data_IF_399091841181
#
_entry.id   IF_399091841181
#
_cell.length_a   1.000
_cell.length_b   1.000
_cell.length_c   1.000
_cell.angle_alpha   90.00
_cell.angle_beta   90.00
_cell.angle_gamma   90.00
#
_symmetry.space_group_name_H-M   'P 1'
#
loop_
_entity.id
_entity.type
_entity.pdbx_description
1 polymer ?
#
# COMPACT_ATOMS: atom_id res chain seq x y z
N UNK A 1 0.57 26.82 -17.94
CA UNK A 1 0.62 26.64 -16.52
C UNK A 1 0.33 25.23 -16.06
N UNK A 2 0.98 24.47 -15.45
CA UNK A 2 0.62 22.94 -15.70
C UNK A 2 -0.49 22.54 -14.54
N UNK A 3 -1.23 21.95 -15.09
CA UNK A 3 -2.32 21.03 -14.54
C UNK A 3 -1.87 20.01 -13.61
N UNK A 4 -1.33 20.23 -12.60
CA UNK A 4 -0.53 19.32 -11.90
C UNK A 4 -1.75 18.60 -11.40
N UNK A 5 -2.00 17.81 -11.36
CA UNK A 5 -2.38 16.26 -11.13
C UNK A 5 -3.63 16.95 -9.25
N UNK A 6 -4.38 17.44 -9.85
CA UNK A 6 -5.63 17.39 -8.87
C UNK A 6 -6.49 16.11 -8.50
N UNK A 7 -5.83 14.99 -8.29
CA UNK A 7 -6.61 14.07 -8.02
C UNK A 7 -7.72 13.98 -6.53
N UNK A 8 -8.78 14.10 -7.64
CA UNK A 8 -10.09 14.23 -6.60
C UNK A 8 -10.13 12.99 -5.91
N UNK A 9 -10.24 12.98 -4.56
CA UNK A 9 -10.18 12.28 -3.93
C UNK A 9 -11.62 11.10 -3.83
N UNK A 10 -11.59 9.69 -3.95
CA UNK A 10 -12.87 9.49 -4.27
C UNK A 10 -13.43 9.36 -2.99
N UNK A 11 -14.87 9.75 -3.26
CA UNK A 11 -15.76 9.34 -1.19
C UNK A 11 -15.59 7.73 -1.29
N UNK A 12 -16.03 7.56 -0.15
CA UNK A 12 -16.10 5.86 0.25
C UNK A 12 -17.02 5.52 -1.02
N UNK A 13 -17.91 6.18 -0.76
CA UNK A 13 -19.34 5.80 -1.64
C UNK A 13 -19.10 5.83 -3.40
N UNK A 14 -17.94 6.67 -4.03
CA UNK A 14 -17.19 5.94 -5.00
C UNK A 14 -16.60 5.08 -5.16
N UNK A 15 -15.69 4.64 -4.44
CA UNK A 15 -14.75 3.65 -4.18
C UNK A 15 -15.68 2.55 -4.52
N UNK A 16 -16.99 2.67 -3.18
CA UNK A 16 -17.65 0.82 -3.14
C UNK A 16 -18.59 0.66 -4.35
N UNK A 17 -19.38 2.11 -4.98
CA UNK A 17 -19.79 2.12 -6.55
C UNK A 17 -18.69 1.49 -7.45
N UNK A 18 -17.56 1.59 -7.60
CA UNK A 18 -16.62 1.35 -8.89
C UNK A 18 -16.08 -0.32 -8.11
N UNK A 19 -16.21 -0.58 -7.15
CA UNK A 19 -16.15 -2.08 -6.67
C UNK A 19 -17.41 -3.28 -7.14
N UNK A 20 -18.29 -2.53 -7.20
CA UNK A 20 -19.74 -3.18 -7.41
C UNK A 20 -19.82 -3.42 -8.70
N UNK A 21 -19.41 -2.49 -9.64
CA UNK A 21 -19.43 -2.57 -11.30
C UNK A 21 -18.37 -3.62 -11.65
N UNK A 22 -17.07 -4.11 -11.12
CA UNK A 22 -16.37 -5.02 -11.71
C UNK A 22 -17.29 -6.19 -11.59
N UNK A 23 -16.62 -7.06 -12.56
CA UNK A 23 -16.86 -7.90 -13.18
C UNK A 23 -15.68 -9.57 -12.60
N UNK A 24 -16.33 -9.43 -11.36
CA UNK A 24 -15.37 -9.98 -10.56
C UNK A 24 -16.23 -10.85 -9.40
N UNK A 25 -15.95 -12.47 -9.33
CA UNK A 25 -16.81 -12.59 -8.22
C UNK A 25 -16.70 -12.19 -7.11
N UNK A 26 -17.78 -12.61 -6.28
CA UNK A 26 -18.89 -11.87 -4.77
C UNK A 26 -17.96 -11.85 -3.94
N UNK A 27 -17.11 -13.26 -4.08
CA UNK A 27 -15.68 -13.09 -2.79
C UNK A 27 -14.59 -11.76 -2.65
N UNK A 28 -14.03 -11.83 -4.13
CA UNK A 28 -13.24 -10.56 -4.54
C UNK A 28 -13.86 -9.43 -4.34
N UNK A 29 -14.98 -9.48 -4.60
CA UNK A 29 -15.52 -7.78 -4.23
C UNK A 29 -15.36 -7.61 -2.70
N UNK A 30 -15.82 -8.48 -2.03
CA UNK A 30 -16.04 -8.74 -0.51
C UNK A 30 -14.55 -7.94 0.29
N UNK A 31 -13.40 -8.75 -0.16
CA UNK A 31 -12.08 -8.66 0.11
C UNK A 31 -11.85 -7.06 -0.23
N UNK A 32 -12.19 -7.01 -1.52
CA UNK A 32 -11.59 -5.26 -2.09
C UNK A 32 -12.46 -4.46 -1.14
N UNK A 33 -13.80 -4.59 -1.03
CA UNK A 33 -14.29 -3.95 0.14
C UNK A 33 -13.71 -3.18 1.16
N UNK A 34 -13.43 -4.97 2.05
CA UNK A 34 -12.73 -5.18 3.33
C UNK A 34 -11.36 -4.16 3.54
N UNK A 35 -10.52 -4.60 1.93
CA UNK A 35 -9.57 -4.04 1.61
C UNK A 35 -9.39 -2.06 1.97
N UNK A 36 -10.74 -1.57 1.31
CA UNK A 36 -11.01 -0.35 1.06
C UNK A 36 -11.48 0.08 2.02
N UNK A 37 -12.15 -0.59 2.89
CA UNK A 37 -12.42 -0.01 4.17
C UNK A 37 -11.36 0.23 5.28
N UNK A 38 -10.41 -0.71 5.34
CA UNK A 38 -9.26 -0.84 6.20
C UNK A 38 -8.39 0.56 5.49
N UNK A 39 -8.24 0.46 4.92
CA UNK A 39 -7.22 1.72 3.77
C UNK A 39 -7.33 3.06 4.46
N UNK A 40 -9.12 3.13 4.51
CA UNK A 40 -9.29 4.50 4.42
C UNK A 40 -9.50 4.58 5.85
N UNK A 41 -10.00 3.69 6.96
CA UNK A 41 -9.59 3.63 8.26
C UNK A 41 -8.18 4.62 8.70
N UNK A 42 -7.40 4.04 8.08
CA UNK A 42 -5.77 3.75 8.54
C UNK A 42 -5.62 5.91 7.93
N UNK A 43 -6.02 5.89 6.50
CA UNK A 43 -6.05 7.33 6.28
C UNK A 43 -6.36 8.45 7.20
N UNK A 44 -7.80 7.98 8.23
CA UNK A 44 -8.45 8.93 8.96
C UNK A 44 -7.77 8.97 10.07
N UNK A 45 -7.27 8.16 10.60
CA UNK A 45 -6.79 7.78 12.01
C UNK A 45 -4.93 8.95 11.19
N UNK A 46 -4.02 8.83 10.32
CA UNK A 46 -3.06 9.62 10.11
C UNK A 46 -3.40 10.76 9.91
N UNK A 47 -4.59 11.29 9.54
CA UNK A 47 -5.05 13.03 8.79
C UNK A 47 -5.37 13.43 10.49
N UNK A 48 -5.92 12.55 11.31
CA UNK A 48 -6.41 12.79 13.07
C UNK A 48 -5.29 13.15 13.17
N UNK A 49 -3.59 12.73 13.36
CA UNK A 49 -2.58 12.84 13.79
C UNK A 49 -2.27 14.10 14.00
N UNK A 50 -2.28 14.17 11.87
CA UNK A 50 -1.62 15.33 11.19
C UNK A 50 -1.79 16.55 11.96
N UNK A 51 -3.44 17.16 11.94
CA UNK A 51 -4.32 17.76 12.49
C UNK A 51 -4.06 17.95 14.13
N UNK A 52 -3.95 16.94 14.96
CA UNK A 52 -3.22 17.09 16.51
C UNK A 52 -1.89 17.74 16.40
N UNK A 53 -0.97 17.45 15.71
CA UNK A 53 0.36 18.20 15.56
C UNK A 53 0.32 19.35 15.13
N UNK A 54 -0.43 19.72 14.19
CA UNK A 54 -0.75 20.96 13.78
C UNK A 54 -1.36 21.98 14.62
N UNK A 55 -2.24 21.51 15.46
CA UNK A 55 -2.87 22.47 16.68
C UNK A 55 -1.79 22.61 17.85
N UNK A 56 -1.18 21.28 17.99
CA UNK A 56 0.04 21.58 18.85
C UNK A 56 1.28 22.53 18.57
N UNK A 57 1.55 22.57 17.34
CA UNK A 57 2.42 23.68 16.43
C UNK A 57 1.74 25.26 16.66
N UNK A 58 0.25 25.19 16.45
CA UNK A 58 -0.10 26.53 16.47
C UNK A 58 -0.89 27.32 18.32
N UNK A 59 -0.90 26.45 19.10
CA UNK A 59 -0.68 26.26 20.86
C UNK A 59 0.69 27.25 20.83
N UNK A 60 1.23 26.28 20.55
CA UNK A 60 3.58 26.29 21.08
C UNK A 60 3.45 27.80 20.32
N UNK A 61 3.38 28.18 18.98
CA UNK A 61 3.62 29.33 19.00
C UNK A 61 3.21 30.49 19.43
N UNK A 62 1.85 30.31 20.11
CA UNK A 62 1.34 31.46 20.61
C UNK A 62 2.34 31.51 22.19
N UNK A 63 2.67 30.74 22.56
CA UNK A 63 3.49 30.22 24.10
C UNK A 63 5.03 30.76 23.70
N UNK A 64 6.12 30.77 22.50
CA UNK A 64 7.36 30.53 22.62
C UNK A 64 7.85 31.46 21.27
N UNK A 65 7.25 32.78 20.98
CA UNK A 65 7.48 33.03 19.60
C UNK A 65 9.04 33.15 18.77
N UNK A 66 9.89 32.80 19.48
CA UNK A 66 11.45 33.08 19.51
C UNK A 66 12.05 31.74 19.51
N UNK A 67 11.31 31.05 19.66
CA UNK A 67 12.42 29.17 19.72
C UNK A 67 11.64 28.17 19.05
N UNK A 68 10.34 28.49 18.62
CA UNK A 68 9.31 27.36 18.63
C UNK A 68 9.20 26.96 17.17
N UNK A 69 9.61 27.93 16.21
CA UNK A 69 9.42 27.19 14.92
C UNK A 69 10.74 25.82 14.47
N UNK A 70 11.81 26.38 15.12
CA UNK A 70 12.65 25.51 15.21
C UNK A 70 12.70 24.05 15.73
N UNK A 71 12.06 23.97 17.08
CA UNK A 71 11.79 22.95 18.24
C UNK A 71 10.53 22.01 17.26
N UNK A 72 9.15 23.06 17.10
CA UNK A 72 8.14 22.24 16.91
C UNK A 72 8.61 21.81 15.35
N UNK A 73 9.38 22.02 14.15
CA UNK A 73 9.88 21.46 13.13
C UNK A 73 10.15 20.00 13.07
N UNK A 74 11.33 20.61 13.91
CA UNK A 74 12.17 19.27 14.80
C UNK A 74 11.86 18.10 15.14
N UNK A 75 10.70 18.30 16.05
CA UNK A 75 9.81 17.78 16.83
C UNK A 75 8.85 16.97 16.55
N UNK A 76 8.21 17.54 15.06
CA UNK A 76 7.11 17.28 14.32
C UNK A 76 8.13 15.74 13.25
N UNK A 77 8.98 16.79 12.30
CA UNK A 77 9.46 15.78 11.53
C UNK A 77 10.10 14.44 12.68
N UNK A 78 10.62 14.01 13.67
CA UNK A 78 11.12 13.47 14.70
C UNK A 78 9.86 12.13 14.50
N UNK A 79 9.22 13.05 15.16
CA UNK A 79 7.70 11.93 15.61
C UNK A 79 7.53 11.41 14.29
N UNK A 80 6.74 12.14 13.41
CA UNK A 80 6.68 11.02 12.29
C UNK A 80 7.72 10.13 11.27
N UNK A 81 8.64 10.73 11.69
CA UNK A 81 10.17 9.34 11.29
C UNK A 81 9.78 8.44 12.00
N UNK A 82 9.28 8.52 13.52
CA UNK A 82 9.55 7.49 14.60
C UNK A 82 8.47 6.91 13.98
N UNK A 83 7.21 7.56 13.69
CA UNK A 83 6.00 6.83 13.53
C UNK A 83 6.24 6.06 12.50
N UNK A 84 6.15 6.44 11.49
CA UNK A 84 6.62 5.48 10.29
C UNK A 84 7.32 4.01 10.67
N UNK A 85 8.45 4.18 11.46
CA UNK A 85 9.23 2.92 12.02
C UNK A 85 8.49 1.80 12.55
N UNK A 86 7.43 2.61 13.85
CA UNK A 86 6.70 1.79 14.62
C UNK A 86 5.27 1.05 14.19
N UNK A 87 4.82 1.87 13.28
CA UNK A 87 3.98 1.56 12.21
C UNK A 87 3.91 0.36 11.20
N UNK A 88 5.51 0.45 10.39
CA UNK A 88 5.84 -0.22 9.92
C UNK A 88 6.46 -1.81 10.83
N UNK A 89 6.71 -1.61 12.11
CA UNK A 89 6.84 -2.78 12.84
C UNK A 89 5.79 -3.53 12.97
N UNK A 90 4.64 -2.78 13.32
CA UNK A 90 3.38 -3.01 14.36
C UNK A 90 2.74 -4.22 13.21
N UNK A 91 2.44 -3.26 11.83
CA UNK A 91 1.19 -3.45 10.32
C UNK A 91 2.49 -4.77 9.72
N UNK A 92 3.95 -4.54 9.78
CA UNK A 92 4.80 -5.13 8.97
C UNK A 92 4.60 -6.73 8.98
N UNK A 93 4.43 -7.17 10.15
CA UNK A 93 4.54 -8.56 10.66
C UNK A 93 2.83 -9.83 9.50
N UNK A 94 2.16 -8.81 9.69
CA UNK A 94 0.61 -9.09 8.67
C UNK A 94 0.69 -8.52 7.74
N UNK A 95 0.76 -7.44 6.89
CA UNK A 95 0.48 -7.04 5.91
C UNK A 95 1.85 -7.54 5.01
N UNK A 96 2.97 -7.83 5.49
CA UNK A 96 4.15 -8.29 4.53
C UNK A 96 4.09 -9.20 4.26
N UNK A 97 3.47 -10.02 4.65
CA UNK A 97 3.09 -11.52 4.25
C UNK A 97 1.70 -11.59 3.47
N UNK A 98 0.96 -10.72 3.52
CA UNK A 98 -0.20 -10.89 2.40
C UNK A 98 0.72 -9.81 1.26
N UNK A 99 1.02 -8.73 0.99
CA UNK A 99 1.89 -7.85 0.15
C UNK A 99 2.70 -9.08 -0.49
N UNK A 100 3.46 -9.74 0.13
CA UNK A 100 4.58 -11.04 -0.88
C UNK A 100 3.38 -11.52 -1.47
N UNK A 101 2.78 -12.61 -0.78
CA UNK A 101 2.02 -13.10 -1.30
C UNK A 101 0.98 -12.56 -2.35
N UNK A 102 0.48 -11.49 -3.05
CA UNK A 102 0.16 -11.01 -3.55
C UNK A 102 0.90 -10.82 -5.13
N UNK A 103 2.24 -10.42 -4.59
CA UNK A 103 3.21 -10.55 -5.71
C UNK A 103 3.19 -11.13 -6.39
N UNK A 104 3.50 -12.09 -5.24
CA UNK A 104 4.03 -13.33 -5.74
C UNK A 104 2.85 -14.04 -6.86
N UNK A 105 1.47 -13.47 -6.53
CA UNK A 105 0.39 -14.25 -7.11
C UNK A 105 0.36 -13.38 -8.28
N UNK A 106 0.45 -11.80 -8.67
CA UNK A 106 -0.02 -11.38 -9.57
C UNK A 106 1.60 -11.61 -10.21
N UNK A 107 2.66 -12.15 -9.95
CA UNK A 107 3.97 -12.09 -10.58
C UNK A 107 3.88 -14.16 -11.64
N UNK A 108 3.45 -14.69 -10.56
CA UNK A 108 3.30 -15.82 -11.36
C UNK A 108 2.52 -15.94 -12.34
N UNK A 109 1.36 -15.13 -12.25
CA UNK A 109 0.49 -15.36 -13.20
C UNK A 109 1.05 -14.34 -14.64
N UNK A 110 1.60 -13.33 -14.27
CA UNK A 110 2.58 -12.86 -15.50
C UNK A 110 3.84 -13.89 -15.86
N UNK A 111 4.06 -14.75 -15.48
CA UNK A 111 5.12 -15.75 -15.81
C UNK A 111 4.83 -16.48 -16.65
N UNK A 112 3.41 -17.48 -16.42
CA UNK A 112 2.44 -18.22 -17.11
C UNK A 112 2.24 -16.92 -18.59
N UNK A 113 1.70 -16.35 -18.15
CA UNK A 113 1.09 -15.96 -19.73
C UNK A 113 2.67 -15.56 -20.34
N UNK A 114 3.46 -15.30 -19.82
CA UNK A 114 4.68 -14.58 -20.82
C UNK A 114 5.45 -15.75 -21.61
N UNK A 115 4.94 -17.14 -21.26
CA UNK A 115 5.14 -18.38 -21.89
C UNK A 115 6.73 -18.99 -20.94
N UNK A 116 7.56 -18.01 -19.89
CA UNK A 116 8.71 -18.64 -19.79
C UNK A 116 8.36 -20.08 -18.98
N UNK A 117 7.58 -20.17 -18.75
CA UNK A 117 7.11 -21.15 -17.44
C UNK A 117 7.14 -22.50 -18.61
N UNK A 118 6.29 -22.44 -19.81
CA UNK A 118 5.61 -23.03 -20.81
C UNK A 118 7.19 -23.76 -21.60
N UNK A 119 8.24 -22.83 -22.10
CA UNK A 119 9.29 -22.82 -22.65
C UNK A 119 10.37 -24.01 -21.54
N UNK A 120 10.58 -23.71 -20.65
CA UNK A 120 10.95 -24.83 -19.24
C UNK A 120 10.18 -25.94 -18.87
N UNK A 121 9.42 -26.21 -19.01
CA UNK A 121 8.60 -27.39 -19.40
C UNK A 121 8.74 -28.17 -20.49
N UNK A 122 9.16 -27.52 -21.39
CA UNK A 122 9.50 -27.90 -22.99
C UNK A 122 10.86 -28.77 -22.94
N UNK A 123 11.63 -27.71 -22.02
CA UNK A 123 13.00 -28.07 -21.94
C UNK A 123 13.21 -29.28 -21.36
N UNK A 124 12.45 -29.51 -19.96
CA UNK A 124 12.65 -30.54 -19.35
C UNK A 124 11.86 -31.62 -19.84
N UNK A 125 11.07 -31.64 -20.38
CA UNK A 125 10.05 -32.93 -20.97
C UNK A 125 11.46 -33.75 -22.29
N UNK A 126 12.00 -32.52 -23.15
CA UNK A 126 13.12 -32.95 -24.10
C UNK A 126 14.28 -33.63 -23.11
N UNK A 127 14.32 -32.91 -21.75
CA UNK A 127 15.45 -34.21 -20.93
C UNK A 127 15.23 -35.70 -20.69
N UNK A 128 14.04 -36.05 -20.60
CA UNK A 128 13.20 -37.11 -20.23
C UNK A 128 12.82 -38.12 -21.71
N UNK A 129 12.84 -37.29 -22.81
CA UNK A 129 12.77 -37.74 -24.50
C UNK A 129 14.02 -38.18 -24.87
N UNK A 130 14.89 -37.74 -24.36
CA UNK A 130 16.39 -38.29 -24.91
C UNK A 130 16.91 -39.72 -24.08
N UNK A 131 16.59 -41.15 -24.98
CA UNK A 131 16.74 -41.96 -24.93
C UNK A 131 18.57 -42.16 -24.11
N UNK A 132 18.92 -42.70 -22.94
CA UNK A 132 20.56 -43.32 -22.51
C UNK A 132 20.92 -43.70 -23.67
N UNK A 133 21.36 -43.68 -24.54
CA UNK A 133 22.30 -44.74 -25.60
C UNK A 133 23.62 -44.30 -24.47
N UNK A 134 24.20 -45.36 -24.56
CA UNK A 134 25.53 -45.31 -23.70
C UNK A 134 26.86 -45.20 -24.73
#
# INVERSE_FOLDING_TARGET
MNDVMTVKMATRREITDKLDRLAVSADVKLLMTQLAALTMKVGDAIVEVGRRIMSFVFETVKLFPHITLGVIVGFTMWWLIGSAAILGALLGPIIGPLLVAFGLGVGAMADVADGGLRARVETLARSFETPSQG
#
